data_IF_198279497119
#
_entry.id   IF_198279497119
#
_cell.length_a   1.000
_cell.length_b   1.000
_cell.length_c   1.000
_cell.angle_alpha   90.00
_cell.angle_beta   90.00
_cell.angle_gamma   90.00
#
_symmetry.space_group_name_H-M   'P 1'
#
loop_
_entity.id
_entity.type
_entity.pdbx_description
1 polymer ?
#
# COMPACT_ATOMS: atom_id res chain seq x y z
N UNK A 1 10.90 8.74 -0.05
CA UNK A 1 10.50 7.75 0.08
C UNK A 1 10.42 6.73 -1.52
N UNK A 2 9.49 7.37 -2.18
CA UNK A 2 8.74 6.64 -3.66
C UNK A 2 10.20 6.37 -4.27
N UNK A 3 11.36 6.75 -4.00
CA UNK A 3 13.10 7.13 -4.70
C UNK A 3 13.73 6.21 -5.00
N UNK A 4 13.53 5.73 -3.29
CA UNK A 4 14.42 5.08 -2.55
C UNK A 4 14.07 3.77 -2.65
N UNK A 5 12.53 3.02 -2.76
CA UNK A 5 12.15 2.05 -3.36
C UNK A 5 12.64 1.51 -4.47
N UNK A 6 12.28 2.11 -5.83
CA UNK A 6 12.82 2.64 -6.78
C UNK A 6 14.20 2.31 -7.37
N UNK A 7 15.10 2.60 -6.51
CA UNK A 7 16.49 2.07 -6.52
C UNK A 7 17.07 1.13 -5.76
N UNK A 8 16.22 0.74 -4.54
CA UNK A 8 16.37 -0.83 -4.01
C UNK A 8 15.74 -1.67 -4.77
N UNK A 9 14.76 -1.60 -5.62
CA UNK A 9 14.30 -2.64 -6.73
C UNK A 9 15.21 -2.90 -7.60
N UNK A 10 16.04 -1.76 -8.02
CA UNK A 10 16.85 -1.24 -9.19
C UNK A 10 18.24 -2.72 -8.44
N UNK A 11 18.34 -2.54 -7.34
CA UNK A 11 19.79 -2.93 -6.55
C UNK A 11 19.39 -4.73 -6.39
N UNK A 12 18.37 -5.33 -5.96
CA UNK A 12 17.58 -6.17 -5.70
C UNK A 12 17.53 -6.65 -7.50
N UNK A 13 17.23 -6.76 -8.41
CA UNK A 13 16.92 -7.21 -9.78
C UNK A 13 18.37 -7.35 -10.14
N UNK A 14 19.51 -6.82 -9.56
CA UNK A 14 20.57 -7.05 -9.89
C UNK A 14 21.35 -8.53 -8.48
N UNK A 15 21.06 -8.18 -7.42
CA UNK A 15 21.56 -9.13 -6.80
C UNK A 15 20.58 -10.42 -6.71
N UNK A 16 19.57 -10.62 -7.83
CA UNK A 16 18.50 -11.62 -8.14
C UNK A 16 17.99 -12.02 -6.40
N UNK A 17 17.54 -10.84 -6.03
CA UNK A 17 16.84 -11.04 -4.93
C UNK A 17 15.56 -11.19 -4.86
N UNK A 18 15.05 -12.29 -4.75
CA UNK A 18 13.54 -12.36 -5.67
C UNK A 18 12.55 -11.85 -4.02
N UNK A 19 12.67 -12.38 -3.16
CA UNK A 19 11.74 -11.67 -2.00
C UNK A 19 11.64 -10.06 -1.87
N UNK A 20 12.89 -9.33 -2.32
CA UNK A 20 12.97 -7.92 -2.20
C UNK A 20 11.90 -7.07 -3.35
N UNK A 21 12.77 -8.31 -4.78
CA UNK A 21 11.82 -7.80 -5.99
C UNK A 21 10.47 -7.88 -5.67
N UNK A 22 9.82 -8.96 -5.14
CA UNK A 22 8.46 -9.16 -5.02
C UNK A 22 7.87 -7.75 -3.91
N UNK A 23 8.43 -8.30 -2.93
CA UNK A 23 8.13 -6.79 -1.83
C UNK A 23 8.03 -5.43 -2.56
N UNK A 24 9.40 -4.84 -3.16
CA UNK A 24 8.95 -3.72 -3.81
C UNK A 24 8.30 -3.31 -4.65
N UNK A 25 7.91 -4.11 -5.78
CA UNK A 25 7.36 -4.14 -6.92
C UNK A 25 5.26 -4.26 -5.99
N UNK A 26 5.35 -5.02 -5.42
CA UNK A 26 4.08 -5.21 -4.41
C UNK A 26 3.66 -3.97 -3.59
N UNK A 27 5.01 -2.82 -2.97
CA UNK A 27 4.18 -2.00 -2.16
C UNK A 27 4.33 -0.50 -3.89
N UNK A 28 5.25 -0.94 -5.03
CA UNK A 28 5.05 0.44 -5.97
C UNK A 28 3.98 0.25 -5.99
N UNK A 29 3.21 -1.29 -6.51
CA UNK A 29 2.01 -0.75 -7.22
C UNK A 29 0.92 -0.51 -6.21
N UNK A 30 1.29 -1.05 -4.95
CA UNK A 30 0.03 -0.56 -3.62
C UNK A 30 -0.04 1.27 -3.99
N UNK A 31 1.32 1.82 -4.64
CA UNK A 31 1.13 3.50 -3.75
C UNK A 31 1.01 3.89 -5.12
N UNK A 32 1.45 3.11 -6.24
CA UNK A 32 0.53 3.57 -7.84
C UNK A 32 -1.17 3.64 -7.95
N UNK A 33 -1.94 2.51 -6.99
CA UNK A 33 -3.23 2.40 -6.97
C UNK A 33 -3.82 3.60 -5.74
N UNK A 34 -3.18 3.46 -5.06
CA UNK A 34 -3.94 4.99 -3.99
C UNK A 34 -3.42 6.23 -4.83
N UNK A 35 -2.81 6.28 -5.43
CA UNK A 35 -2.54 7.56 -6.22
C UNK A 35 -4.06 7.30 -7.32
N UNK A 36 -4.12 6.76 -8.06
CA UNK A 36 -5.13 6.08 -8.97
C UNK A 36 -6.83 5.67 -8.26
N UNK A 37 -6.86 5.52 -7.16
CA UNK A 37 -8.32 5.69 -6.38
C UNK A 37 -8.94 6.91 -6.13
N UNK A 38 -10.02 7.37 -6.57
CA UNK A 38 -10.66 8.74 -6.11
C UNK A 38 -11.02 7.85 -4.90
N UNK A 39 -11.40 9.13 -3.77
CA UNK A 39 -11.89 8.53 -2.55
C UNK A 39 -13.09 8.77 -2.51
N UNK A 40 -13.53 7.31 -3.30
CA UNK A 40 -15.35 7.35 -3.59
C UNK A 40 -15.63 6.34 -2.34
N UNK A 41 -16.35 7.26 -1.27
CA UNK A 41 -17.36 7.06 -0.15
C UNK A 41 -17.24 5.33 0.13
N UNK A 42 -16.84 5.40 1.49
CA UNK A 42 -17.54 4.32 2.42
C UNK A 42 -19.43 4.43 2.17
N UNK A 43 -19.75 2.83 1.71
CA UNK A 43 -21.10 2.59 1.60
C UNK A 43 -21.63 2.85 3.33
N UNK A 44 -22.05 4.04 4.08
CA UNK A 44 -22.59 4.02 5.18
C UNK A 44 -23.82 3.28 5.34
N UNK A 45 -23.96 2.52 5.71
CA UNK A 45 -25.22 0.86 5.55
C UNK A 45 -26.19 1.62 6.86
N UNK A 46 -27.13 2.26 6.04
CA UNK A 46 -28.10 2.69 6.60
C UNK A 46 -29.68 2.85 5.68
N UNK A 47 -30.39 2.03 5.69
CA UNK A 47 -31.46 2.08 4.69
C UNK A 47 -32.10 3.09 5.85
N UNK A 48 -33.76 3.49 4.13
CA UNK A 48 -34.64 4.20 4.60
C UNK A 48 -34.85 5.47 4.03
N UNK A 49 -35.56 5.69 2.95
CA UNK A 49 -36.57 6.83 2.67
C UNK A 49 -36.11 8.31 2.13
N UNK A 50 -36.59 8.57 1.07
CA UNK A 50 -37.14 9.52 0.56
C UNK A 50 -36.87 11.57 0.42
N UNK A 51 -36.42 11.63 -0.59
CA UNK A 51 -36.60 12.79 -0.52
C UNK A 51 -35.68 13.87 -0.71
N UNK A 52 -35.07 14.58 -1.21
CA UNK A 52 -34.10 15.93 -1.33
C UNK A 52 -34.36 16.54 -2.60
N UNK A 53 -35.34 17.27 -3.21
CA UNK A 53 -35.20 18.03 -4.39
C UNK A 53 -34.31 19.19 -4.12
N UNK A 54 -33.38 19.44 -4.71
CA UNK A 54 -32.41 20.73 -4.67
C UNK A 54 -31.28 21.32 -5.59
N UNK A 55 -31.05 20.71 -6.84
CA UNK A 55 -29.92 21.41 -7.34
C UNK A 55 -29.83 22.82 -7.55
N UNK A 56 -28.45 22.67 -6.64
CA UNK A 56 -27.87 24.16 -6.55
C UNK A 56 -26.41 24.02 -6.54
N UNK A 57 -25.99 23.17 -7.45
CA UNK A 57 -24.66 25.12 -8.40
C UNK A 57 -23.64 24.66 -7.34
N UNK A 58 -22.60 24.74 -7.75
CA UNK A 58 -21.13 24.26 -7.04
C UNK A 58 -20.61 22.67 -6.79
N UNK A 59 -20.36 21.86 -8.36
CA UNK A 59 -19.36 22.45 -8.98
C UNK A 59 -18.47 23.12 -8.16
N UNK A 60 -18.34 22.77 -7.02
CA UNK A 60 -16.54 22.92 -6.10
C UNK A 60 -16.43 21.52 -6.73
N UNK A 61 -15.41 21.86 -7.57
CA UNK A 61 -14.39 21.10 -6.84
C UNK A 61 -13.96 19.69 -7.15
N UNK A 62 -14.55 19.05 -8.56
CA UNK A 62 -13.61 17.37 -8.23
C UNK A 62 -12.26 18.00 -8.78
N UNK A 63 -11.80 19.22 -7.76
CA UNK A 63 -10.47 19.71 -7.83
C UNK A 63 -9.52 19.93 -6.73
N UNK A 64 -9.69 18.58 -6.33
CA UNK A 64 -8.39 17.72 -5.75
C UNK A 64 -7.89 16.42 -6.43
N UNK A 65 -8.62 16.19 -7.44
CA UNK A 65 -7.33 16.00 -8.59
C UNK A 65 -5.84 14.99 -7.86
N UNK A 66 -5.86 13.80 -7.85
CA UNK A 66 -5.20 13.07 -7.85
C UNK A 66 -3.70 13.59 -6.82
N UNK A 67 -4.65 13.57 -5.48
CA UNK A 67 -4.14 14.01 -4.33
C UNK A 67 -2.35 13.08 -3.98
N UNK A 68 -1.39 13.97 -4.56
CA UNK A 68 -0.10 13.31 -4.96
C UNK A 68 0.15 13.07 -3.47
N UNK A 69 0.47 12.03 -2.60
CA UNK A 69 0.67 11.14 -1.75
C UNK A 69 1.67 11.96 -1.63
N UNK A 70 0.96 12.58 -0.33
CA UNK A 70 2.65 12.92 0.65
C UNK A 70 3.49 12.21 0.98
N UNK A 71 4.64 11.60 1.52
CA UNK A 71 6.01 11.71 1.67
C UNK A 71 5.18 10.21 3.02
N UNK A 72 4.35 11.08 3.93
CA UNK A 72 3.66 10.30 4.67
C UNK A 72 2.60 9.67 4.79
N UNK A 73 1.98 9.75 3.40
CA UNK A 73 1.15 8.84 2.92
C UNK A 73 1.43 6.98 2.22
N UNK A 74 2.59 7.71 1.60
CA UNK A 74 3.81 6.79 0.91
C UNK A 74 4.36 5.83 2.57
N UNK A 75 4.82 6.46 3.38
CA UNK A 75 4.99 5.78 4.47
C UNK A 75 4.24 4.77 4.95
N UNK A 76 2.88 5.43 4.96
CA UNK A 76 1.77 4.46 5.74
C UNK A 76 1.00 3.58 5.24
N UNK A 77 1.46 3.95 3.51
CA UNK A 77 1.02 2.68 2.74
C UNK A 77 2.23 1.13 2.64
N UNK A 78 3.73 1.74 2.95
CA UNK A 78 4.41 0.59 3.17
C UNK A 78 4.15 -0.30 4.43
N UNK A 79 4.34 0.77 5.30
CA UNK A 79 3.95 0.03 6.56
C UNK A 79 2.96 -0.73 6.78
N UNK A 80 1.76 -0.33 6.10
CA UNK A 80 0.93 -0.99 6.31
C UNK A 80 0.96 -2.58 5.34
N UNK A 81 1.90 -2.37 4.15
CA UNK A 81 1.96 -3.62 3.37
C UNK A 81 3.14 -4.50 4.29
N UNK A 82 4.06 -4.02 5.24
CA UNK A 82 4.99 -4.93 5.62
C UNK A 82 4.27 -5.58 7.12
N UNK A 83 3.22 -4.83 7.46
CA UNK A 83 2.17 -5.45 8.47
C UNK A 83 1.65 -6.65 7.87
N UNK A 84 0.80 -6.42 7.11
CA UNK A 84 0.22 -7.18 6.35
C UNK A 84 0.44 -8.87 6.15
N UNK A 85 1.67 -8.84 5.63
CA UNK A 85 2.84 -9.30 5.20
C UNK A 85 3.52 -10.61 6.73
N UNK A 86 3.72 -9.50 7.55
CA UNK A 86 4.00 -10.61 8.82
C UNK A 86 2.75 -11.24 9.56
N UNK A 87 1.50 -10.15 8.92
CA UNK A 87 -0.16 -11.04 9.55
C UNK A 87 -0.41 -12.41 8.83
N UNK A 88 0.25 -12.02 7.30
CA UNK A 88 -0.12 -13.48 7.00
C UNK A 88 1.00 -14.82 7.24
N UNK A 89 2.06 -14.26 7.46
CA UNK A 89 2.89 -15.78 7.57
C UNK A 89 2.83 -15.75 8.86
N UNK A 90 2.26 -15.12 10.25
CA UNK A 90 1.77 -15.98 11.15
C UNK A 90 0.92 -16.87 11.05
N UNK A 91 -0.55 -16.63 9.88
CA UNK A 91 -1.46 -17.44 9.59
C UNK A 91 -0.63 -18.57 8.90
N UNK A 92 -0.29 -18.22 7.21
CA UNK A 92 0.75 -19.56 7.38
C UNK A 92 1.19 -20.61 8.20
N UNK A 93 1.98 -20.20 8.75
CA UNK A 93 2.98 -20.67 9.97
C UNK A 93 1.57 -21.66 10.61
N UNK A 94 0.72 -21.05 11.36
CA UNK A 94 -0.57 -21.68 11.78
C UNK A 94 -1.49 -22.99 11.29
N UNK A 95 -1.30 -22.79 9.61
CA UNK A 95 -1.52 -23.46 8.75
C UNK A 95 -0.42 -24.85 8.22
N UNK A 96 0.58 -24.86 8.99
CA UNK A 96 1.96 -25.28 9.08
C UNK A 96 2.65 -25.07 7.56
N UNK A 97 2.67 -24.14 7.08
CA UNK A 97 3.19 -23.79 5.53
C UNK A 97 4.16 -22.87 5.98
N UNK A 98 5.45 -23.45 6.95
CA UNK A 98 6.44 -22.69 6.84
C UNK A 98 7.36 -22.05 6.37
N UNK A 99 7.24 -22.39 5.00
CA UNK A 99 8.22 -21.69 3.77
C UNK A 99 7.64 -20.96 3.37
N UNK A 100 6.31 -20.75 3.01
CA UNK A 100 5.88 -19.57 3.09
C UNK A 100 5.53 -18.65 3.74
N UNK A 101 5.53 -19.02 5.11
CA UNK A 101 5.61 -18.10 6.15
C UNK A 101 7.18 -17.19 6.39
N UNK A 102 8.02 -17.89 5.70
CA UNK A 102 9.43 -17.35 5.98
C UNK A 102 9.58 -16.62 4.30
N UNK A 103 9.04 -16.86 3.50
CA UNK A 103 9.01 -15.60 2.10
C UNK A 103 8.49 -14.81 2.25
N UNK A 104 7.12 -14.59 3.41
CA UNK A 104 6.75 -13.56 3.67
C UNK A 104 7.19 -12.41 4.52
N UNK A 105 7.94 -13.02 5.76
CA UNK A 105 8.86 -12.51 6.61
C UNK A 105 9.88 -11.94 5.91
N UNK A 106 10.56 -12.35 5.00
CA UNK A 106 11.86 -11.74 4.28
C UNK A 106 10.92 -10.63 3.49
N UNK A 107 9.97 -11.09 2.73
CA UNK A 107 9.71 -9.67 1.90
C UNK A 107 9.09 -8.17 2.93
N UNK A 108 8.43 -8.62 4.12
CA UNK A 108 8.39 -7.63 5.37
C UNK A 108 9.70 -7.13 6.04
N UNK A 109 10.61 -7.88 5.95
CA UNK A 109 11.79 -7.41 6.47
C UNK A 109 12.33 -6.00 5.64
N UNK A 110 12.52 -6.48 4.11
CA UNK A 110 12.96 -5.94 2.93
C UNK A 110 11.89 -4.47 3.00
N UNK A 111 11.01 -4.32 3.14
CA UNK A 111 10.09 -3.38 3.33
C UNK A 111 10.10 -2.51 4.43
N UNK A 112 10.31 -2.90 5.63
CA UNK A 112 10.76 -2.61 6.84
C UNK A 112 12.38 -1.65 6.88
N UNK A 113 13.09 -2.22 6.27
CA UNK A 113 14.59 -1.37 5.73
C UNK A 113 14.24 0.07 5.08
N UNK A 114 13.15 -0.44 4.14
CA UNK A 114 13.10 1.05 3.67
C UNK A 114 12.03 2.24 4.19
N UNK A 115 11.62 1.73 5.48
CA UNK A 115 10.99 2.77 6.42
C UNK A 115 11.72 3.58 7.00
N UNK A 116 12.80 2.94 7.74
CA UNK A 116 14.13 3.24 8.41
C UNK A 116 15.03 3.08 7.82
N UNK A 117 15.41 3.66 6.92
CA UNK A 117 17.01 4.20 6.17
C UNK A 117 18.09 4.56 7.05
N UNK A 118 18.90 3.86 7.65
CA UNK A 118 20.19 4.05 8.22
C UNK A 118 20.50 5.40 7.98
N UNK A 119 20.61 6.44 8.70
CA UNK A 119 20.81 7.57 8.51
C UNK A 119 22.79 7.79 8.13
#
# INVERSE_FOLDING_TARGET
MRTNLRRALTTAMKNRDRAAITALRSALAAIDNAESVPAEHLPSSAASNEHVAGAAVGLGAAEVERRHLTEADVRSIVEKEAVDRVSAADEYERLGRADLAANLRAEAEVLDRQLHPES
#
